data_IF_373858618700
#
_entry.id   IF_373858618700
#
_cell.length_a   1.000
_cell.length_b   1.000
_cell.length_c   1.000
_cell.angle_alpha   90.00
_cell.angle_beta   90.00
_cell.angle_gamma   90.00
#
_symmetry.space_group_name_H-M   'P 1'
#
loop_
_entity.id
_entity.type
_entity.pdbx_description
1 polymer ?
#
# COMPACT_ATOMS: atom_id res chain seq x y z
N UNK A 1 54.25 -37.49 -66.92
CA UNK A 1 54.32 -38.39 -65.96
C UNK A 1 54.50 -38.07 -64.61
N UNK A 2 53.36 -37.99 -63.57
CA UNK A 2 52.94 -37.54 -62.30
C UNK A 2 52.36 -38.59 -61.80
N UNK A 3 53.62 -39.08 -60.82
CA UNK A 3 52.81 -40.15 -59.55
C UNK A 3 52.05 -39.54 -58.68
N UNK A 4 50.74 -40.19 -58.34
CA UNK A 4 50.42 -39.71 -57.54
C UNK A 4 50.59 -40.49 -56.01
N UNK A 5 51.44 -39.67 -54.90
CA UNK A 5 51.28 -40.37 -53.60
C UNK A 5 49.89 -40.63 -53.06
N UNK A 6 49.32 -41.92 -52.67
CA UNK A 6 48.58 -42.27 -51.77
C UNK A 6 48.87 -41.75 -50.70
N UNK A 7 48.39 -41.01 -49.73
CA UNK A 7 48.25 -41.03 -48.17
C UNK A 7 47.43 -42.20 -47.54
N UNK A 8 48.54 -43.15 -47.16
CA UNK A 8 47.41 -44.39 -46.54
C UNK A 8 46.95 -43.63 -44.92
N UNK A 9 45.72 -43.26 -44.91
CA UNK A 9 45.07 -42.96 -43.48
C UNK A 9 45.03 -44.00 -42.47
N UNK A 10 45.75 -43.86 -41.64
CA UNK A 10 45.64 -44.89 -40.72
C UNK A 10 44.21 -44.93 -39.67
N UNK A 11 43.14 -46.56 -39.90
CA UNK A 11 42.21 -46.20 -39.71
C UNK A 11 41.87 -46.83 -38.16
N UNK A 12 42.03 -45.57 -37.32
CA UNK A 12 42.23 -45.81 -35.75
C UNK A 12 40.36 -46.48 -35.19
N UNK A 13 40.82 -48.01 -34.99
CA UNK A 13 40.10 -48.47 -34.67
C UNK A 13 39.57 -48.28 -32.95
N UNK A 14 38.03 -47.61 -32.82
CA UNK A 14 37.66 -47.44 -31.78
C UNK A 14 37.36 -48.35 -31.04
N UNK A 15 37.79 -48.87 -29.75
CA UNK A 15 37.94 -49.57 -28.57
C UNK A 15 36.46 -49.62 -27.99
N UNK A 16 35.42 -50.75 -28.38
CA UNK A 16 34.24 -50.51 -27.58
C UNK A 16 34.94 -50.84 -26.40
N UNK A 17 33.75 -49.97 -25.79
CA UNK A 17 34.02 -49.34 -24.36
C UNK A 17 33.55 -49.87 -23.49
N UNK A 18 33.65 -51.01 -22.49
CA UNK A 18 33.02 -52.27 -21.55
C UNK A 18 31.87 -51.58 -20.72
N UNK A 19 30.95 -52.64 -21.02
CA UNK A 19 29.30 -51.72 -20.57
C UNK A 19 29.32 -51.50 -19.30
N UNK A 20 30.60 -51.48 -18.03
CA UNK A 20 30.72 -51.35 -16.62
C UNK A 20 31.00 -49.79 -17.02
N UNK A 21 31.88 -49.30 -18.31
CA UNK A 21 32.28 -47.86 -18.12
C UNK A 21 31.71 -47.20 -18.64
N UNK A 22 30.68 -47.46 -19.12
CA UNK A 22 29.11 -46.91 -20.06
C UNK A 22 28.66 -46.59 -18.35
N UNK A 23 28.54 -47.99 -17.94
CA UNK A 23 27.38 -47.79 -16.51
C UNK A 23 27.82 -46.57 -15.78
N UNK A 24 29.32 -46.82 -15.48
CA UNK A 24 29.96 -45.33 -14.55
C UNK A 24 29.82 -44.39 -14.98
N UNK A 25 29.81 -44.03 -16.26
CA UNK A 25 29.85 -42.49 -17.17
C UNK A 25 28.08 -42.10 -16.19
N UNK A 26 27.43 -43.07 -17.01
CA UNK A 26 25.97 -42.76 -16.63
C UNK A 26 25.78 -42.31 -15.42
N UNK A 27 25.91 -43.26 -14.44
CA UNK A 27 25.82 -42.70 -12.83
C UNK A 27 26.35 -41.39 -12.72
N UNK A 28 27.63 -41.21 -12.95
CA UNK A 28 28.39 -39.86 -13.05
C UNK A 28 27.26 -38.28 -13.62
N UNK A 29 27.15 -39.02 -14.96
CA UNK A 29 26.40 -37.95 -15.26
C UNK A 29 24.82 -37.63 -14.88
N UNK A 30 24.35 -38.68 -14.40
CA UNK A 30 22.89 -38.34 -13.37
C UNK A 30 23.16 -37.63 -12.61
N UNK A 31 24.29 -37.92 -11.59
CA UNK A 31 24.56 -37.37 -10.25
C UNK A 31 24.73 -36.12 -10.70
N UNK A 32 25.26 -34.96 -11.48
CA UNK A 32 25.61 -34.34 -12.05
C UNK A 32 24.79 -33.71 -12.40
N UNK A 33 23.68 -34.15 -13.24
CA UNK A 33 21.64 -33.50 -13.88
C UNK A 33 21.49 -33.33 -12.50
N UNK A 34 21.19 -34.16 -11.42
CA UNK A 34 20.34 -33.82 -10.36
C UNK A 34 20.81 -32.60 -9.40
N UNK A 35 22.36 -32.72 -9.27
CA UNK A 35 22.87 -31.38 -8.87
C UNK A 35 22.84 -30.16 -9.59
N UNK A 36 22.68 -29.91 -10.63
CA UNK A 36 22.68 -28.87 -11.23
C UNK A 36 21.20 -28.15 -11.43
N UNK A 37 20.22 -29.50 -11.21
CA UNK A 37 18.96 -29.03 -10.73
C UNK A 37 18.46 -28.63 -9.49
N UNK A 38 19.14 -29.31 -8.14
CA UNK A 38 19.22 -28.59 -7.00
C UNK A 38 19.68 -27.62 -6.94
N UNK A 39 20.93 -26.38 -7.26
CA UNK A 39 21.53 -25.79 -7.28
C UNK A 39 20.57 -24.29 -8.23
N UNK A 40 20.16 -24.98 -8.90
CA UNK A 40 19.63 -23.75 -10.29
C UNK A 40 18.10 -23.81 -9.40
N UNK A 41 17.51 -24.01 -8.84
CA UNK A 41 16.21 -24.45 -8.14
C UNK A 41 16.14 -22.77 -7.17
N UNK A 42 17.49 -22.85 -6.75
CA UNK A 42 17.97 -21.56 -5.45
C UNK A 42 18.14 -20.20 -6.26
N UNK A 43 18.86 -20.52 -7.57
CA UNK A 43 19.37 -19.16 -8.64
C UNK A 43 17.60 -18.58 -9.11
N UNK A 44 17.05 -19.37 -9.39
CA UNK A 44 15.49 -18.91 -9.66
C UNK A 44 14.77 -17.92 -9.07
N UNK A 45 14.92 -18.19 -7.88
CA UNK A 45 14.20 -17.19 -6.92
C UNK A 45 14.78 -15.54 -7.19
N UNK A 46 16.30 -15.69 -6.94
CA UNK A 46 16.86 -13.90 -7.65
C UNK A 46 17.01 -13.59 -8.61
N UNK A 47 16.63 -14.51 -9.56
CA UNK A 47 16.42 -14.02 -10.91
C UNK A 47 14.69 -12.97 -10.95
N UNK A 48 13.94 -13.53 -10.16
CA UNK A 48 12.47 -13.70 -9.88
C UNK A 48 12.07 -12.17 -9.01
N UNK A 49 12.92 -11.67 -8.77
CA UNK A 49 13.05 -10.51 -7.83
C UNK A 49 13.67 -9.10 -8.28
N UNK A 50 14.05 -9.30 -9.55
CA UNK A 50 14.22 -8.30 -10.25
C UNK A 50 13.02 -7.24 -10.91
N UNK A 51 12.25 -7.90 -10.80
CA UNK A 51 10.67 -7.25 -11.08
C UNK A 51 10.41 -6.13 -9.76
N UNK A 52 11.35 -4.88 -10.25
CA UNK A 52 10.98 -3.43 -10.10
C UNK A 52 9.75 -2.56 -10.19
N UNK A 53 8.70 -3.02 -8.83
CA UNK A 53 7.69 -2.79 -8.83
C UNK A 53 7.61 -1.00 -9.52
N UNK A 54 6.52 -0.76 -10.22
CA UNK A 54 6.56 0.30 -10.87
C UNK A 54 6.51 1.17 -9.68
N UNK A 55 7.28 2.01 -9.42
CA UNK A 55 7.26 3.67 -8.55
C UNK A 55 6.64 4.85 -9.21
N UNK A 56 5.42 5.27 -8.83
CA UNK A 56 4.89 6.22 -9.06
C UNK A 56 5.36 7.34 -8.48
N UNK A 57 5.27 8.56 -9.42
CA UNK A 57 5.75 9.44 -8.76
C UNK A 57 4.40 10.66 -8.70
N UNK A 58 4.48 11.52 -7.66
CA UNK A 58 3.01 12.29 -7.36
C UNK A 58 4.27 13.93 -7.28
N UNK A 59 3.94 15.06 -7.75
CA UNK A 59 4.52 16.14 -7.37
C UNK A 59 3.52 17.03 -6.88
N UNK A 60 3.67 17.23 -5.81
CA UNK A 60 2.57 18.27 -5.03
C UNK A 60 3.03 19.77 -5.75
N UNK A 61 1.93 20.40 -4.60
CA UNK A 61 2.07 22.26 -5.25
C UNK A 61 3.27 23.34 -4.91
N UNK A 62 4.22 22.36 -4.01
CA UNK A 62 5.08 22.82 -3.41
C UNK A 62 6.34 22.23 -4.56
N UNK A 63 6.12 21.44 -5.28
CA UNK A 63 6.97 20.88 -6.06
C UNK A 63 8.48 20.09 -5.21
N UNK A 64 7.33 19.27 -4.13
CA UNK A 64 7.77 18.09 -3.39
C UNK A 64 7.56 16.74 -3.98
N UNK A 65 8.42 16.14 -4.59
CA UNK A 65 7.68 14.69 -5.14
C UNK A 65 7.70 13.78 -4.16
N UNK A 66 6.69 12.94 -4.13
CA UNK A 66 6.32 11.70 -3.31
C UNK A 66 6.46 10.25 -4.39
N UNK A 67 7.07 9.64 -3.61
CA UNK A 67 7.35 8.19 -4.19
C UNK A 67 6.35 6.84 -3.46
N UNK A 68 5.59 6.70 -4.82
CA UNK A 68 4.49 5.41 -4.10
C UNK A 68 5.00 4.43 -4.99
N UNK A 69 5.26 2.82 -3.92
CA UNK A 69 5.09 1.83 -4.42
C UNK A 69 3.33 1.03 -4.34
N UNK A 70 3.30 0.16 -5.01
CA UNK A 70 2.25 -0.79 -5.23
C UNK A 70 2.64 -2.06 -4.21
N UNK A 71 1.77 -2.22 -3.31
CA UNK A 71 2.26 -3.49 -2.68
C UNK A 71 1.55 -4.58 -3.33
N UNK A 72 1.33 -5.83 -2.92
CA UNK A 72 0.64 -7.05 -3.12
C UNK A 72 -0.97 -6.86 -2.88
N UNK A 73 -1.08 -6.18 -1.60
CA UNK A 73 -2.53 -5.72 -1.52
C UNK A 73 -2.86 -4.82 -2.39
N UNK A 74 -2.42 -4.73 -3.20
CA UNK A 74 -2.75 -3.06 -4.16
C UNK A 74 -2.83 -1.80 -3.35
N UNK A 75 -2.12 -1.72 -2.22
CA UNK A 75 -1.96 -0.23 -1.39
C UNK A 75 -1.09 0.55 -1.94
N UNK A 76 -0.75 1.64 -2.13
CA UNK A 76 0.06 2.52 -2.19
C UNK A 76 0.50 2.74 -0.75
N UNK A 77 2.30 2.72 -0.92
CA UNK A 77 3.05 2.34 -0.26
C UNK A 77 3.64 4.08 -0.12
N UNK A 78 3.84 4.67 0.61
CA UNK A 78 5.08 5.69 0.37
C UNK A 78 5.81 6.38 2.10
N UNK A 79 6.67 6.68 1.66
CA UNK A 79 7.20 7.04 2.98
C UNK A 79 7.27 9.01 3.38
N UNK A 80 6.78 9.07 4.46
CA UNK A 80 6.61 10.23 4.69
C UNK A 80 7.48 10.96 6.39
N UNK A 81 8.00 12.07 6.03
CA UNK A 81 8.60 11.91 7.95
C UNK A 81 9.42 10.67 8.21
N UNK A 82 10.06 10.07 7.76
CA UNK A 82 10.93 8.78 7.80
C UNK A 82 9.67 7.63 8.48
N UNK A 83 8.73 7.61 8.04
CA UNK A 83 7.10 6.71 8.44
C UNK A 83 6.58 6.30 7.49
N UNK A 84 6.57 5.31 7.02
CA UNK A 84 5.66 4.17 6.20
C UNK A 84 4.05 4.39 6.47
N UNK A 85 3.60 4.80 5.53
CA UNK A 85 2.13 5.06 5.28
C UNK A 85 1.26 4.20 4.24
N UNK A 86 0.49 3.60 4.40
CA UNK A 86 -0.32 3.24 3.28
C UNK A 86 -1.88 3.64 2.89
N UNK A 87 -1.96 3.83 1.77
CA UNK A 87 -3.11 4.39 1.12
C UNK A 87 -3.56 2.88 0.26
N UNK A 88 -5.57 3.66 -0.13
CA UNK A 88 -6.34 3.05 -0.60
C UNK A 88 -6.07 3.55 -2.16
N UNK A 89 -5.67 4.65 -2.26
CA UNK A 89 -5.67 5.88 -3.39
C UNK A 89 -4.46 6.57 -3.77
N UNK A 90 -3.93 6.65 -4.93
CA UNK A 90 -3.01 7.45 -5.16
C UNK A 90 -3.53 9.12 -5.44
N UNK A 91 -2.71 10.01 -4.86
CA UNK A 91 -3.32 11.28 -4.77
C UNK A 91 -3.89 11.87 -5.98
N UNK A 92 -3.73 11.40 -7.46
CA UNK A 92 -4.16 12.05 -8.65
C UNK A 92 -5.41 11.38 -8.39
N UNK A 93 -6.18 10.47 -8.03
CA UNK A 93 -7.34 9.69 -7.70
C UNK A 93 -8.20 10.58 -7.02
N UNK A 94 -7.62 11.27 -6.20
CA UNK A 94 -8.24 12.31 -5.06
C UNK A 94 -8.19 14.22 -5.92
N UNK A 95 -7.81 14.13 -6.72
CA UNK A 95 -7.72 15.16 -7.29
C UNK A 95 -9.19 16.38 -7.50
N UNK A 96 -10.38 16.03 -7.48
CA UNK A 96 -11.18 15.74 -6.95
C UNK A 96 -11.75 16.87 -5.80
N UNK A 97 -10.65 16.70 -5.01
CA UNK A 97 -11.17 16.98 -3.68
C UNK A 97 -10.35 18.07 -3.06
N UNK A 98 -9.15 18.41 -4.11
CA UNK A 98 -8.34 19.37 -3.90
C UNK A 98 -8.81 21.13 -3.42
N UNK A 99 -10.29 20.91 -3.38
CA UNK A 99 -10.66 22.74 -2.95
C UNK A 99 -10.80 22.55 -1.71
N UNK A 100 -11.08 21.27 -1.27
CA UNK A 100 -11.62 20.83 0.64
C UNK A 100 -10.54 20.81 1.41
N UNK A 101 -9.30 21.00 0.58
CA UNK A 101 -8.65 20.67 1.81
C UNK A 101 -8.19 21.92 2.76
N UNK A 102 -8.47 22.63 2.22
CA UNK A 102 -8.63 23.83 3.50
C UNK A 102 -9.68 23.80 4.84
N UNK A 103 -10.54 23.29 4.51
CA UNK A 103 -11.39 22.86 5.25
C UNK A 103 -10.92 22.18 6.62
N UNK A 104 -10.50 20.76 5.82
CA UNK A 104 -9.39 19.90 6.52
C UNK A 104 -8.16 20.15 7.11
N UNK A 105 -7.74 20.65 6.72
CA UNK A 105 -6.39 21.78 7.16
C UNK A 105 -7.06 22.61 8.72
N UNK A 106 -8.03 23.21 8.44
CA UNK A 106 -8.38 24.01 9.37
C UNK A 106 -9.02 22.83 10.53
N UNK A 107 -9.80 21.83 10.37
CA UNK A 107 -9.83 20.77 11.70
C UNK A 107 -8.86 19.89 11.95
N UNK A 108 -7.44 20.10 11.56
CA UNK A 108 -6.32 19.65 11.97
C UNK A 108 -5.14 20.08 12.20
N UNK A 109 -5.53 21.63 12.76
CA UNK A 109 -5.01 22.53 12.93
C UNK A 109 -4.31 22.63 14.15
N UNK A 110 -4.64 21.28 15.15
CA UNK A 110 -4.30 21.13 16.50
C UNK A 110 -3.60 19.91 16.70
N UNK A 111 -3.21 19.36 17.60
CA UNK A 111 -2.69 17.72 18.09
C UNK A 111 -3.32 16.76 18.63
N UNK A 112 -5.30 17.15 18.31
CA UNK A 112 -6.06 16.51 18.93
C UNK A 112 -7.89 16.63 18.32
N UNK A 113 -7.85 15.93 18.11
CA UNK A 113 -9.41 15.33 17.52
C UNK A 113 -10.17 14.81 17.73
N UNK A 114 -11.52 14.41 17.92
CA UNK A 114 -12.78 13.39 17.76
C UNK A 114 -13.35 13.41 16.20
N UNK A 115 -13.25 11.75 16.54
CA UNK A 115 -14.03 11.46 15.27
C UNK A 115 -15.27 10.70 15.55
N UNK A 116 -16.01 11.50 15.11
CA UNK A 116 -18.09 10.77 15.38
C UNK A 116 -18.30 10.03 14.41
N UNK A 117 -18.84 8.79 14.95
CA UNK A 117 -19.58 7.86 14.69
C UNK A 117 -20.89 7.95 14.76
N UNK A 118 -21.71 7.47 13.67
CA UNK A 118 -23.51 6.97 14.02
C UNK A 118 -23.60 5.49 13.45
N UNK A 119 -23.12 4.56 14.94
CA UNK A 119 -23.27 3.52 15.31
C UNK A 119 -24.34 2.75 14.28
N UNK A 120 -25.40 3.12 14.09
CA UNK A 120 -26.48 2.84 13.59
C UNK A 120 -26.92 3.74 12.06
N UNK A 121 -25.54 3.44 11.40
CA UNK A 121 -25.37 4.13 10.28
C UNK A 121 -25.15 3.02 9.40
N UNK A 122 -25.67 2.92 7.91
CA UNK A 122 -25.66 1.85 7.37
C UNK A 122 -24.56 1.19 6.51
N UNK A 123 -23.41 2.44 7.08
CA UNK A 123 -22.05 2.06 6.49
C UNK A 123 -21.39 2.35 7.53
N UNK A 124 -21.67 1.78 9.18
CA UNK A 124 -20.79 2.29 10.13
C UNK A 124 -19.61 1.22 9.77
N UNK A 125 -19.39 -0.04 9.58
CA UNK A 125 -18.34 -0.80 9.10
C UNK A 125 -17.29 -0.15 8.48
N UNK A 126 -17.63 0.41 7.42
CA UNK A 126 -16.52 1.51 7.02
C UNK A 126 -16.27 2.85 7.21
N UNK A 127 -16.86 3.37 8.10
CA UNK A 127 -16.84 4.75 8.98
C UNK A 127 -16.43 3.91 9.95
N UNK A 128 -16.26 3.30 10.47
CA UNK A 128 -15.40 2.89 11.95
C UNK A 128 -13.48 2.61 11.28
N UNK A 129 -14.04 1.66 9.94
CA UNK A 129 -12.83 1.26 9.72
C UNK A 129 -11.97 2.70 9.27
N UNK A 130 -12.57 3.47 8.47
CA UNK A 130 -11.77 4.91 8.59
C UNK A 130 -11.25 5.73 9.53
N UNK A 131 -11.76 5.44 10.41
CA UNK A 131 -11.86 6.21 12.07
C UNK A 131 -10.32 5.39 12.51
N UNK A 132 -10.69 4.43 12.56
CA UNK A 132 -9.88 3.52 13.41
C UNK A 132 -7.90 3.89 12.60
N UNK A 133 -8.42 3.42 11.05
CA UNK A 133 -6.64 3.86 10.45
C UNK A 133 -6.24 5.63 10.50
N UNK A 134 -7.63 6.59 10.81
CA UNK A 134 -6.80 7.52 10.49
C UNK A 134 -6.23 7.85 11.62
N UNK A 135 -7.05 7.39 12.96
CA UNK A 135 -6.77 7.38 14.21
C UNK A 135 -4.77 7.01 14.48
N UNK A 136 -4.56 5.52 13.86
CA UNK A 136 -3.66 4.84 13.61
C UNK A 136 -2.05 5.29 13.13
N UNK A 137 -2.89 6.79 11.99
CA UNK A 137 -1.64 6.89 11.18
C UNK A 137 -1.19 8.20 11.83
N UNK A 138 -1.86 8.71 13.02
CA UNK A 138 -1.55 9.91 13.67
C UNK A 138 -1.21 9.92 15.09
N UNK A 139 -1.03 8.57 15.38
CA UNK A 139 -0.53 8.17 16.38
C UNK A 139 0.95 8.23 16.56
N UNK A 140 1.78 8.13 15.51
CA UNK A 140 3.31 8.34 15.28
C UNK A 140 3.85 9.72 15.62
N UNK A 141 2.83 10.47 15.27
CA UNK A 141 3.30 11.99 15.75
C UNK A 141 2.89 13.20 16.84
N UNK A 142 2.10 12.26 17.47
CA UNK A 142 1.55 12.58 18.85
C UNK A 142 0.59 13.48 18.63
N UNK A 143 -0.18 12.87 17.94
CA UNK A 143 -1.40 13.71 17.49
C UNK A 143 -2.86 12.31 17.79
N UNK A 144 -3.39 13.39 19.04
CA UNK A 144 -4.48 12.45 19.18
C UNK A 144 -5.68 12.20 19.13
N UNK A 145 -6.19 11.23 18.28
CA UNK A 145 -7.61 10.95 17.73
C UNK A 145 -8.82 10.32 18.55
N UNK A 146 -9.59 10.60 18.61
CA UNK A 146 -10.37 9.65 19.55
C UNK A 146 -11.55 9.76 19.35
N UNK A 147 -11.94 8.45 19.59
CA UNK A 147 -13.67 7.80 18.75
C UNK A 147 -14.90 8.59 19.36
N UNK A 148 -15.99 9.34 18.95
CA UNK A 148 -17.40 9.65 19.61
C UNK A 148 -18.08 8.94 19.02
N UNK A 149 -18.89 8.63 19.54
CA UNK A 149 -20.59 8.01 19.06
C UNK A 149 -21.31 9.28 19.01
N UNK A 150 -22.37 8.98 17.84
CA UNK A 150 -23.30 10.25 17.72
C UNK A 150 -24.74 9.95 18.76
N UNK A 151 -24.92 8.63 18.86
CA UNK A 151 -26.32 8.28 19.27
C UNK A 151 -25.39 7.19 20.61
N UNK A 152 -26.97 7.15 21.40
CA UNK A 152 -26.62 6.27 22.82
C UNK A 152 -26.97 5.09 21.73
N UNK A 153 -25.87 4.17 22.30
CA UNK A 153 -26.17 2.98 22.13
C UNK A 153 -25.36 1.43 22.86
N UNK A 154 -25.72 0.41 23.07
CA UNK A 154 -24.76 -0.63 23.73
C UNK A 154 -23.28 -0.87 22.86
N UNK A 155 -23.78 -0.46 22.15
CA UNK A 155 -22.64 -0.88 21.08
C UNK A 155 -20.94 0.24 20.95
N UNK A 156 -20.06 -0.27 21.58
CA UNK A 156 -19.06 0.78 21.65
C UNK A 156 -19.62 1.31 22.87
N UNK A 157 -19.61 0.97 24.15
CA UNK A 157 -20.00 1.23 25.63
C UNK A 157 -18.64 2.48 26.57
N UNK A 158 -17.85 2.11 25.74
CA UNK A 158 -16.49 3.73 26.18
C UNK A 158 -16.28 3.92 25.28
N UNK A 159 -17.18 4.86 24.23
CA UNK A 159 -17.30 5.88 23.66
C UNK A 159 -17.87 6.61 24.02
N UNK A 160 -17.96 7.81 24.52
CA UNK A 160 -18.80 9.16 24.90
C UNK A 160 -19.70 9.44 24.03
N UNK A 161 -21.02 9.74 23.93
CA UNK A 161 -21.97 10.28 23.21
C UNK A 161 -21.66 11.96 22.91
N UNK A 162 -21.65 12.18 21.68
CA UNK A 162 -20.60 13.63 21.21
C UNK A 162 -21.68 14.25 19.89
N UNK A 163 -21.78 15.44 19.16
CA UNK A 163 -21.87 15.57 18.33
C UNK A 163 -21.40 17.11 17.85
N UNK A 164 -21.68 17.29 16.76
CA UNK A 164 -20.86 18.64 16.41
C UNK A 164 -21.10 19.92 16.86
N UNK A 165 -21.84 20.28 17.66
CA UNK A 165 -22.16 21.39 18.68
C UNK A 165 -21.24 21.49 19.80
N UNK A 166 -20.91 20.02 20.17
CA UNK A 166 -19.73 20.01 21.05
C UNK A 166 -17.92 20.60 20.40
N UNK A 167 -18.08 20.80 19.37
CA UNK A 167 -16.66 20.91 18.97
C UNK A 167 -16.65 22.58 18.79
N UNK A 168 -15.26 22.16 19.32
CA UNK A 168 -14.52 23.83 19.84
C UNK A 168 -12.95 24.01 18.78
N UNK A 169 -12.87 25.07 18.73
CA UNK A 169 -11.06 25.49 17.95
C UNK A 169 -10.16 24.91 18.42
N UNK A 170 -9.64 24.17 19.85
CA UNK A 170 -9.19 23.62 20.44
C UNK A 170 -8.81 21.84 20.54
N UNK A 171 -10.69 21.89 19.95
CA UNK A 171 -11.12 20.05 20.26
C UNK A 171 -12.07 19.71 18.72
N UNK A 172 -11.30 20.00 17.30
CA UNK A 172 -12.18 19.93 16.30
C UNK A 172 -13.03 18.57 16.07
N UNK A 173 -13.93 18.40 15.44
CA UNK A 173 -14.65 17.38 15.28
C UNK A 173 -14.81 17.06 13.84
N UNK A 174 -14.46 15.45 14.11
CA UNK A 174 -14.61 15.60 12.27
C UNK A 174 -16.01 14.08 12.11
N UNK A 175 -16.73 14.22 11.30
CA UNK A 175 -17.91 13.30 11.43
C UNK A 175 -18.27 12.93 10.19
N UNK A 176 -17.91 11.51 10.36
CA UNK A 176 -17.97 10.69 8.86
C UNK A 176 -19.46 9.87 8.72
N UNK A 177 -20.09 10.13 7.85
CA UNK A 177 -22.05 10.19 7.29
C UNK A 177 -22.18 9.76 6.41
N UNK A 178 -22.72 8.50 6.46
CA UNK A 178 -23.58 8.13 5.20
C UNK A 178 -24.40 9.65 4.34
N UNK A 179 -23.94 9.10 3.20
CA UNK A 179 -25.23 10.46 2.60
C UNK A 179 -24.86 10.69 0.32
N UNK A 180 -26.23 10.93 -0.42
CA UNK A 180 -26.22 10.66 -1.51
C UNK A 180 -25.15 11.14 -1.99
N UNK A 181 -24.81 12.36 -1.80
CA UNK A 181 -23.44 12.82 -2.83
C UNK A 181 -22.28 13.16 -1.65
N UNK A 182 -21.25 12.78 -2.30
CA UNK A 182 -19.99 12.84 -1.58
C UNK A 182 -19.79 14.72 -1.63
N UNK A 183 -19.38 15.06 0.07
CA UNK A 183 -19.56 16.57 0.07
C UNK A 183 -18.73 16.44 1.50
N UNK A 184 -18.08 17.59 1.59
CA UNK A 184 -17.01 18.28 2.73
C UNK A 184 -17.31 19.52 2.80
N UNK A 185 -17.43 19.36 4.19
CA UNK A 185 -18.14 21.04 4.82
C UNK A 185 -17.77 21.36 5.98
N UNK A 186 -16.90 22.49 6.22
CA UNK A 186 -16.56 23.02 8.02
C UNK A 186 -17.38 23.51 8.50
N UNK A 187 -18.32 23.06 9.32
CA UNK A 187 -19.04 23.88 10.48
C UNK A 187 -18.79 23.71 11.86
N UNK A 188 -18.51 25.18 12.06
CA UNK A 188 -18.12 25.12 13.65
C UNK A 188 -17.25 24.19 14.11
N UNK A 189 -16.10 24.10 13.65
CA UNK A 189 -15.02 23.56 13.85
C UNK A 189 -15.09 22.15 13.84
N UNK A 190 -16.29 21.82 13.32
CA UNK A 190 -16.90 19.98 12.74
C UNK A 190 -16.80 19.93 11.47
N UNK A 191 -15.77 19.21 11.10
CA UNK A 191 -15.32 19.03 9.53
C UNK A 191 -16.70 17.46 9.29
N UNK A 192 -17.57 17.66 8.54
CA UNK A 192 -18.73 17.26 8.15
C UNK A 192 -18.30 16.20 7.06
N UNK A 193 -17.76 15.12 6.84
CA UNK A 193 -17.09 14.10 5.56
C UNK A 193 -18.74 13.25 4.99
N UNK A 194 -19.51 13.22 4.21
CA UNK A 194 -20.65 13.06 3.78
C UNK A 194 -20.50 12.00 2.03
N UNK A 195 -20.51 10.95 2.66
CA UNK A 195 -20.49 9.89 1.17
C UNK A 195 -20.97 8.68 1.55
N UNK A 196 -20.58 7.85 0.38
CA UNK A 196 -20.76 5.99 0.29
C UNK A 196 -19.65 5.30 0.95
N UNK A 197 -19.70 4.28 1.03
CA UNK A 197 -19.12 2.79 1.52
C UNK A 197 -17.50 3.27 1.14
N UNK A 198 -17.24 3.62 0.12
CA UNK A 198 -16.31 3.52 -0.54
C UNK A 198 -15.41 5.04 -0.45
N UNK A 199 -15.86 6.11 -0.32
CA UNK A 199 -15.84 7.34 -0.28
C UNK A 199 -15.15 7.43 1.52
N UNK A 200 -15.34 6.83 2.45
CA UNK A 200 -14.69 6.76 3.71
C UNK A 200 -13.34 6.27 3.40
N UNK A 201 -12.67 5.35 2.30
CA UNK A 201 -11.42 4.98 2.67
C UNK A 201 -10.94 6.39 1.61
N UNK A 202 -11.36 7.02 0.87
CA UNK A 202 -11.12 7.84 0.79
C UNK A 202 -10.88 9.14 0.94
N UNK A 203 -11.74 9.66 1.86
CA UNK A 203 -11.68 10.49 2.81
C UNK A 203 -10.43 10.13 4.12
N UNK A 204 -10.60 8.70 4.48
CA UNK A 204 -9.04 8.40 5.30
C UNK A 204 -7.79 9.23 4.83
N UNK A 205 -7.73 8.38 3.64
CA UNK A 205 -6.44 8.95 2.50
C UNK A 205 -6.34 10.91 2.08
N UNK A 206 -7.39 11.07 1.96
CA UNK A 206 -7.30 12.77 1.71
C UNK A 206 -6.97 13.31 3.16
N UNK A 207 -7.51 12.86 4.34
CA UNK A 207 -7.32 13.59 5.42
C UNK A 207 -5.41 13.66 5.81
N UNK A 208 -5.08 12.44 5.88
CA UNK A 208 -3.75 11.67 6.04
C UNK A 208 -2.66 12.88 4.54
N UNK A 209 -3.49 12.21 3.54
CA UNK A 209 -2.24 13.40 2.27
C UNK A 209 -2.09 14.81 2.92
N UNK A 210 -3.68 15.39 3.32
CA UNK A 210 -3.59 16.74 3.44
C UNK A 210 -2.80 17.24 4.53
N UNK A 211 -2.84 16.50 5.95
CA UNK A 211 -2.30 16.59 6.71
C UNK A 211 -0.83 16.93 6.99
N UNK A 212 -0.15 15.60 5.67
CA UNK A 212 1.45 15.44 5.36
C UNK A 212 1.77 16.66 4.36
N UNK A 213 0.76 17.09 3.54
CA UNK A 213 1.16 18.21 2.70
C UNK A 213 1.42 17.51 0.96
N UNK A 214 1.09 16.15 1.59
CA UNK A 214 1.29 15.51 0.46
C UNK A 214 -0.28 15.97 -1.32
N UNK A 215 -1.05 16.45 -0.59
CA UNK A 215 -2.02 17.50 -1.17
C UNK A 215 -2.16 18.75 -0.54
N UNK A 216 -2.54 19.96 -1.33
CA UNK A 216 -2.32 20.72 -0.69
C UNK A 216 -3.26 21.56 0.09
#
# INVERSE_FOLDING_TARGET
MAKKKIKHIPYKIKRKKSSAEIEKRNKIIMGLFISVIMVGSIMGIFVSQNNTVPELEYENENGEVFSFQVDQSSFYITEINDNYYNFYYHPSDLARFKNDTNEINAALSTNQAVILIDVNDINAQYIDLARLEISESFIKENIFIYGAKTTNSTSYPGLPVMNCDNATPELPFIYLRTGNNTNIELNNNCLIMEGNQYDFLRFKDLIVYTKYGVLP
#
